data_IF_008340127502
#
_entry.id   IF_008340127502
#
_cell.length_a   1.000
_cell.length_b   1.000
_cell.length_c   1.000
_cell.angle_alpha   90.00
_cell.angle_beta   90.00
_cell.angle_gamma   90.00
#
_symmetry.space_group_name_H-M   'P 1'
#
loop_
_entity.id
_entity.type
_entity.pdbx_description
1 polymer ?
#
# COMPACT_ATOMS: atom_id res chain seq x y z
N UNK A 1 -1.53 -49.74 25.30
CA UNK A 1 -2.09 -48.10 25.89
C UNK A 1 -0.73 -47.58 26.13
N UNK A 2 -0.41 -46.50 24.68
CA UNK A 2 0.53 -45.78 24.89
C UNK A 2 -0.13 -44.14 24.01
N UNK A 3 -0.25 -43.43 24.92
CA UNK A 3 -0.81 -42.26 23.92
C UNK A 3 0.24 -41.17 24.21
N UNK A 4 0.54 -41.47 22.54
CA UNK A 4 1.24 -40.21 22.05
C UNK A 4 0.68 -38.72 21.94
N UNK A 5 1.29 -37.76 23.23
CA UNK A 5 0.78 -36.34 22.83
C UNK A 5 1.69 -35.85 22.27
N UNK A 6 1.11 -35.22 20.75
CA UNK A 6 1.59 -34.65 20.06
C UNK A 6 1.78 -33.11 20.77
N UNK A 7 3.42 -32.40 21.10
CA UNK A 7 3.42 -31.46 21.81
C UNK A 7 3.38 -30.36 20.51
N UNK A 8 2.63 -29.21 20.37
CA UNK A 8 2.53 -28.06 19.20
C UNK A 8 3.99 -27.19 19.86
N UNK A 9 4.54 -27.30 19.06
CA UNK A 9 5.66 -26.86 19.54
C UNK A 9 5.73 -25.51 19.14
N UNK A 10 5.17 -24.87 20.48
CA UNK A 10 5.59 -23.09 20.34
C UNK A 10 6.87 -23.04 20.17
N UNK A 11 7.47 -21.92 19.29
CA UNK A 11 8.64 -21.46 18.74
C UNK A 11 9.73 -20.49 19.69
N UNK A 12 10.22 -21.25 20.24
CA UNK A 12 11.20 -21.08 21.79
C UNK A 12 12.63 -20.35 21.29
N UNK A 13 12.53 -19.94 19.70
CA UNK A 13 13.79 -19.25 19.71
C UNK A 13 13.54 -17.91 19.40
N UNK A 14 15.04 -17.28 19.60
CA UNK A 14 14.57 -15.75 19.14
C UNK A 14 13.94 -15.41 17.78
N UNK A 15 12.72 -14.13 18.22
CA UNK A 15 12.36 -13.55 16.80
C UNK A 15 12.96 -13.73 15.88
N UNK A 16 12.77 -13.82 14.53
CA UNK A 16 13.12 -13.53 13.51
C UNK A 16 13.23 -12.22 12.96
N UNK A 17 14.08 -11.86 11.78
CA UNK A 17 14.32 -10.72 11.57
C UNK A 17 12.40 -9.93 11.07
N UNK A 18 11.83 -10.76 10.45
CA UNK A 18 10.78 -10.33 9.91
C UNK A 18 9.59 -9.78 11.08
N UNK A 19 9.54 -11.06 12.15
CA UNK A 19 8.59 -10.93 13.25
C UNK A 19 9.19 -9.43 13.88
N UNK A 20 10.43 -9.10 14.44
CA UNK A 20 10.80 -7.84 14.93
C UNK A 20 10.30 -7.10 14.67
N UNK A 21 10.69 -6.82 12.30
CA UNK A 21 10.25 -5.69 12.62
C UNK A 21 9.11 -5.44 12.52
N UNK A 22 7.96 -6.66 12.42
CA UNK A 22 6.70 -6.12 12.60
C UNK A 22 6.26 -5.40 14.02
N UNK A 23 7.09 -5.81 14.93
CA UNK A 23 7.08 -4.79 16.22
C UNK A 23 7.10 -3.82 16.34
N UNK A 24 8.06 -3.36 14.75
CA UNK A 24 8.58 -2.11 15.19
C UNK A 24 9.85 -2.06 15.68
N UNK A 25 9.97 -2.60 16.28
CA UNK A 25 11.22 -3.11 17.44
C UNK A 25 12.97 -2.45 16.65
N UNK A 26 13.08 -1.58 16.27
CA UNK A 26 14.29 -0.86 15.40
C UNK A 26 15.51 -1.18 16.72
N UNK A 27 16.06 -1.72 17.68
CA UNK A 27 16.76 -1.64 18.36
C UNK A 27 17.35 -3.04 17.93
N UNK A 28 16.27 -4.14 18.31
CA UNK A 28 16.28 -5.85 17.97
C UNK A 28 16.74 -6.03 16.38
N UNK A 29 16.14 -5.04 15.63
CA UNK A 29 16.50 -4.98 14.01
C UNK A 29 17.83 -5.06 14.07
N UNK A 30 18.87 -4.19 14.46
CA UNK A 30 19.81 -3.42 14.42
C UNK A 30 20.40 -4.81 15.14
N UNK A 31 20.52 -5.31 16.36
CA UNK A 31 21.29 -6.25 16.90
C UNK A 31 21.25 -7.49 15.93
N UNK A 32 20.25 -7.99 15.47
CA UNK A 32 20.07 -9.33 14.18
C UNK A 32 20.70 -8.81 13.02
N UNK A 33 20.90 -7.37 12.48
CA UNK A 33 21.31 -7.32 11.26
C UNK A 33 23.18 -7.19 11.40
N UNK A 34 23.39 -6.75 12.43
CA UNK A 34 25.11 -6.66 12.89
C UNK A 34 25.39 -8.12 13.15
N UNK A 35 24.33 -9.15 13.58
CA UNK A 35 24.75 -10.74 13.67
C UNK A 35 24.60 -11.12 12.32
N UNK A 36 24.55 -10.50 11.31
CA UNK A 36 24.06 -11.37 10.33
C UNK A 36 22.88 -11.83 9.40
N UNK A 37 21.79 -11.68 9.82
CA UNK A 37 21.03 -11.54 9.56
C UNK A 37 20.18 -11.22 7.91
N UNK A 38 20.01 -12.22 7.20
CA UNK A 38 19.66 -12.11 5.80
C UNK A 38 18.47 -10.63 5.56
N UNK A 39 18.76 -9.80 5.08
CA UNK A 39 18.12 -8.40 5.25
C UNK A 39 16.52 -8.62 4.48
N UNK A 40 16.84 -9.62 3.22
CA UNK A 40 15.97 -10.05 2.58
C UNK A 40 15.21 -11.34 3.01
N UNK A 41 15.53 -12.32 4.36
CA UNK A 41 14.42 -13.17 4.49
C UNK A 41 13.26 -12.78 4.60
N UNK A 42 12.26 -14.09 4.42
CA UNK A 42 11.25 -14.22 4.04
C UNK A 42 10.73 -15.45 5.31
N UNK A 43 9.57 -14.18 5.90
CA UNK A 43 8.42 -15.63 6.59
C UNK A 43 7.99 -16.16 5.99
N UNK A 44 7.33 -16.82 6.46
CA UNK A 44 6.11 -18.35 5.71
C UNK A 44 4.99 -17.92 4.74
N UNK A 45 4.50 -16.48 4.57
CA UNK A 45 3.83 -15.71 3.70
C UNK A 45 4.87 -14.77 2.43
N UNK A 46 6.15 -15.34 2.89
CA UNK A 46 6.99 -14.56 1.75
C UNK A 46 7.20 -13.14 1.93
N UNK A 47 6.63 -12.60 3.03
CA UNK A 47 6.87 -11.17 3.58
C UNK A 47 8.32 -10.87 4.06
N UNK A 48 8.87 -9.55 3.46
CA UNK A 48 9.88 -9.01 3.77
C UNK A 48 9.86 -8.51 5.18
N UNK A 49 11.30 -8.16 5.95
CA UNK A 49 10.61 -7.12 7.32
C UNK A 49 10.75 -5.68 6.54
N UNK A 50 10.90 -5.57 5.63
CA UNK A 50 10.87 -4.24 5.16
C UNK A 50 9.25 -3.75 5.15
N UNK A 51 8.84 -4.81 4.65
CA UNK A 51 6.96 -4.90 4.47
C UNK A 51 6.34 -5.06 5.92
N UNK A 52 6.92 -5.63 6.73
CA UNK A 52 6.65 -6.01 7.76
C UNK A 52 6.74 -4.54 9.02
N UNK A 53 7.92 -4.05 8.59
CA UNK A 53 8.19 -2.04 9.21
C UNK A 53 7.42 -1.35 8.88
N UNK A 54 7.27 -1.14 7.57
CA UNK A 54 6.18 -0.61 7.21
C UNK A 54 4.40 -0.95 7.81
N UNK A 55 4.05 -2.11 7.19
CA UNK A 55 2.57 -2.23 8.39
C UNK A 55 2.70 -1.67 9.62
N UNK A 56 3.57 -2.10 10.35
CA UNK A 56 4.12 -1.37 11.62
C UNK A 56 3.66 -0.15 11.66
N UNK A 57 4.26 0.65 10.50
CA UNK A 57 4.31 1.78 10.54
C UNK A 57 5.85 2.67 11.52
N UNK A 58 6.40 1.61 11.47
CA UNK A 58 7.56 2.22 12.49
C UNK A 58 9.06 3.21 11.02
N UNK A 59 9.10 4.04 10.67
CA UNK A 59 10.44 4.68 10.23
C UNK A 59 11.27 4.47 10.87
N UNK A 60 11.75 4.56 11.90
CA UNK A 60 13.33 4.14 12.19
C UNK A 60 13.66 2.83 11.90
N UNK A 61 12.48 1.74 11.86
CA UNK A 61 12.83 0.46 11.41
C UNK A 61 13.11 0.41 9.97
N UNK A 62 12.21 1.04 9.11
CA UNK A 62 12.28 0.82 7.69
C UNK A 62 13.79 1.13 7.32
N UNK A 63 13.73 2.66 7.97
CA UNK A 63 14.93 3.37 7.63
C UNK A 63 16.71 1.88 7.92
N UNK A 64 15.99 1.70 8.64
CA UNK A 64 17.28 0.87 9.02
C UNK A 64 17.83 -0.29 7.96
N UNK A 65 16.74 -1.06 7.60
CA UNK A 65 16.82 -2.02 6.70
C UNK A 65 16.85 -1.83 5.25
N UNK A 66 16.55 -0.33 4.66
CA UNK A 66 16.67 0.22 3.81
C UNK A 66 17.97 0.86 3.68
N UNK A 67 18.84 0.78 5.11
CA UNK A 67 19.96 1.19 4.68
C UNK A 67 21.07 0.60 5.07
N UNK A 68 20.62 -0.50 5.20
CA UNK A 68 20.96 -2.08 5.09
C UNK A 68 21.26 -2.93 3.91
N UNK A 69 20.28 -2.14 2.80
CA UNK A 69 20.11 -2.46 1.58
C UNK A 69 18.83 -3.69 1.16
N UNK A 70 18.14 -3.84 2.06
CA UNK A 70 16.71 -4.26 2.16
C UNK A 70 15.78 -3.86 0.46
N UNK A 71 15.36 -4.68 0.36
CA UNK A 71 14.66 -4.71 -1.59
C UNK A 71 13.22 -4.07 -0.56
N UNK A 72 12.84 -2.97 -1.63
CA UNK A 72 11.23 -2.51 -1.06
C UNK A 72 10.32 -2.83 -1.96
N UNK A 73 10.83 -3.65 -3.42
CA UNK A 73 10.42 -4.68 -4.24
C UNK A 73 9.60 -6.27 -4.23
N UNK A 74 10.49 -6.64 -3.16
CA UNK A 74 10.31 -8.03 -3.06
C UNK A 74 8.73 -8.33 -2.35
N UNK A 75 8.16 -8.92 -3.64
CA UNK A 75 6.53 -8.85 -3.12
C UNK A 75 6.54 -10.33 -2.32
N UNK A 76 5.25 -9.92 -1.26
CA UNK A 76 4.59 -11.28 -0.81
C UNK A 76 3.96 -12.45 -1.41
N UNK A 77 3.40 -13.66 -0.89
CA UNK A 77 2.31 -14.37 -2.03
C UNK A 77 1.58 -13.43 -1.95
N UNK A 78 0.62 -12.32 -1.56
CA UNK A 78 -0.45 -11.19 -1.76
C UNK A 78 0.21 -9.96 -2.90
N UNK A 79 1.24 -10.52 -2.93
CA UNK A 79 1.87 -9.20 -3.85
C UNK A 79 2.26 -8.43 -3.35
N UNK A 80 2.07 -8.14 -2.36
CA UNK A 80 2.15 -6.91 -1.45
C UNK A 80 4.16 -6.66 -1.70
N UNK A 81 4.31 -5.45 -1.71
CA UNK A 81 5.68 -4.97 -0.90
C UNK A 81 5.42 -3.83 -0.32
N UNK A 82 6.92 -3.17 0.72
CA UNK A 82 6.88 -1.99 0.88
C UNK A 82 6.31 -1.09 0.11
N UNK A 83 6.27 -0.36 -0.57
CA UNK A 83 5.58 0.57 -2.01
C UNK A 83 4.36 0.48 -1.51
N UNK A 84 3.97 -0.73 -2.14
CA UNK A 84 2.27 -0.88 -2.29
C UNK A 84 1.43 -0.90 -0.61
N UNK A 85 2.42 -1.38 0.31
CA UNK A 85 2.14 -1.34 1.74
C UNK A 85 0.88 0.05 2.20
N UNK A 86 2.07 1.30 1.83
CA UNK A 86 2.20 2.57 1.72
C UNK A 86 0.53 2.83 1.45
N UNK A 87 0.21 2.54 -0.17
CA UNK A 87 -1.43 2.51 -0.28
C UNK A 87 -2.30 2.12 0.68
N UNK A 88 -2.42 0.93 0.94
CA UNK A 88 -2.94 0.17 1.82
C UNK A 88 -2.90 0.41 3.56
N UNK A 89 -1.78 1.03 4.04
CA UNK A 89 -1.73 1.56 5.19
C UNK A 89 -2.22 3.47 5.66
N UNK A 90 -1.95 3.89 4.37
CA UNK A 90 -1.88 5.32 4.39
C UNK A 90 -0.93 5.90 5.33
N UNK A 91 0.14 5.52 5.71
CA UNK A 91 0.84 6.15 6.63
C UNK A 91 1.80 6.50 6.13
N UNK A 92 1.64 8.07 6.03
CA UNK A 92 2.71 8.96 5.05
C UNK A 92 3.85 8.61 6.58
N UNK A 93 4.16 8.15 7.57
CA UNK A 93 5.37 8.95 8.44
C UNK A 93 6.45 7.78 7.85
N UNK A 94 6.19 6.93 7.00
CA UNK A 94 7.26 5.51 6.88
C UNK A 94 7.41 5.98 5.16
N UNK A 95 7.05 6.87 4.33
CA UNK A 95 6.99 6.70 2.62
C UNK A 95 8.28 7.77 2.63
N UNK A 96 9.27 8.74 3.39
CA UNK A 96 10.51 8.84 2.88
C UNK A 96 11.41 8.13 2.86
N UNK A 97 11.26 7.12 3.91
CA UNK A 97 11.75 5.66 3.98
C UNK A 97 12.22 4.95 3.12
N UNK A 98 10.74 4.43 3.35
CA UNK A 98 10.95 3.54 1.40
C UNK A 98 11.34 4.17 0.04
N UNK A 99 10.94 5.66 -0.07
CA UNK A 99 11.49 6.03 -1.16
C UNK A 99 13.27 6.19 -1.37
N UNK A 100 13.55 5.86 -0.17
CA UNK A 100 15.14 6.25 -0.44
C UNK A 100 15.87 4.84 -0.76
N UNK A 101 14.85 3.83 -0.90
CA UNK A 101 15.13 2.35 -1.11
C UNK A 101 14.97 1.98 -3.01
N UNK A 102 14.24 3.29 -3.59
CA UNK A 102 13.79 3.44 -4.68
C UNK A 102 12.97 2.66 -5.50
N UNK A 103 12.18 2.29 -5.18
CA UNK A 103 11.10 1.59 -5.28
C UNK A 103 10.03 1.42 -7.03
N UNK A 104 9.78 0.38 -7.76
CA UNK A 104 9.61 0.54 -8.52
C UNK A 104 8.13 0.46 -8.83
N UNK A 105 7.73 1.81 -8.74
CA UNK A 105 5.96 2.58 -8.52
C UNK A 105 5.21 1.62 -9.66
N UNK A 106 5.15 1.31 -10.50
CA UNK A 106 4.58 0.27 -11.71
C UNK A 106 4.04 -0.97 -11.18
N UNK A 107 4.70 -1.40 -9.92
CA UNK A 107 4.46 -3.13 -9.15
C UNK A 107 2.92 -2.95 -8.71
N UNK A 108 2.28 -3.95 -9.02
CA UNK A 108 0.86 -4.29 -8.57
C UNK A 108 0.77 -4.89 -7.55
N UNK A 109 -0.01 -5.11 -6.54
CA UNK A 109 -0.70 -6.17 -5.85
C UNK A 109 -1.41 -7.25 -6.76
N UNK A 110 -1.78 -8.42 -6.17
CA UNK A 110 -2.77 -9.21 -6.46
C UNK A 110 -3.74 -9.24 -7.41
N UNK A 111 -4.94 -7.74 -7.37
CA UNK A 111 -5.69 -7.53 -7.91
C UNK A 111 -5.19 -6.06 -8.99
N UNK A 112 -4.40 -6.43 -9.31
CA UNK A 112 -3.45 -5.67 -10.23
C UNK A 112 -3.70 -4.13 -10.42
N UNK A 113 -3.33 -3.58 -8.66
CA UNK A 113 -3.84 -2.30 -8.70
C UNK A 113 -1.84 -1.89 -7.98
N UNK A 114 -1.69 -0.48 -8.52
CA UNK A 114 -0.72 0.06 -7.96
C UNK A 114 -1.00 0.81 -6.47
N UNK A 115 -0.16 1.21 -5.68
CA UNK A 115 -0.41 2.28 -4.31
C UNK A 115 -1.73 3.09 -4.43
N UNK A 116 -1.39 4.01 -5.30
CA UNK A 116 -2.38 4.45 -5.49
C UNK A 116 -3.72 3.89 -5.28
N UNK A 117 -4.17 3.28 -6.05
CA UNK A 117 -5.45 2.77 -5.77
C UNK A 117 -6.02 1.98 -4.18
N UNK A 118 -5.78 1.49 -3.32
CA UNK A 118 -6.01 1.21 -2.20
C UNK A 118 -6.26 2.70 -1.46
N UNK A 119 -4.78 3.72 -1.54
CA UNK A 119 -4.78 4.66 -1.13
C UNK A 119 -6.39 5.72 -1.26
N UNK A 120 -6.50 5.80 -2.72
CA UNK A 120 -7.74 6.32 -3.08
C UNK A 120 -9.18 5.51 -2.25
N UNK A 121 -9.05 3.79 -2.54
CA UNK A 121 -10.23 3.73 -2.02
C UNK A 121 -10.31 4.00 -0.78
N UNK A 122 -9.58 3.85 0.36
CA UNK A 122 -9.56 3.90 1.07
C UNK A 122 -9.75 4.90 2.33
N UNK A 123 -9.94 6.48 1.21
CA UNK A 123 -9.84 7.62 1.69
C UNK A 123 -8.66 8.20 2.37
N UNK A 124 -7.53 7.76 2.05
CA UNK A 124 -6.26 8.41 2.69
C UNK A 124 -5.44 9.46 1.68
N UNK A 125 -6.25 10.41 2.58
CA UNK A 125 -6.55 11.63 1.27
C UNK A 125 -4.34 12.24 1.60
N UNK A 126 -3.45 12.07 2.19
CA UNK A 126 -2.31 12.71 2.57
C UNK A 126 -1.58 11.87 2.01
N UNK A 127 -1.94 10.63 2.04
CA UNK A 127 -1.36 9.34 1.03
C UNK A 127 -1.01 9.66 -0.33
N UNK A 128 -2.44 9.84 -0.92
CA UNK A 128 -2.64 10.22 -2.68
C UNK A 128 -1.76 11.37 -2.31
N UNK A 129 -2.17 12.60 -2.08
CA UNK A 129 -1.14 13.65 -2.19
C UNK A 129 0.25 13.84 -2.19
N UNK A 130 0.79 12.58 -1.17
CA UNK A 130 2.11 12.19 -1.11
C UNK A 130 2.30 11.80 -2.42
N UNK A 131 1.92 10.66 -3.17
CA UNK A 131 2.06 9.41 -3.63
C UNK A 131 2.30 10.80 -5.73
N UNK A 132 1.16 11.14 -5.65
CA UNK A 132 0.75 12.28 -6.49
C UNK A 132 2.08 13.19 -6.50
N UNK A 133 2.73 13.74 -5.87
CA UNK A 133 3.19 15.07 -5.22
C UNK A 133 5.17 14.60 -5.89
N UNK A 134 5.25 13.41 -5.36
CA UNK A 134 6.75 12.54 -5.43
C UNK A 134 7.09 11.42 -6.05
N UNK A 135 5.84 11.10 -6.68
CA UNK A 135 6.59 9.86 -7.73
C UNK A 135 5.50 9.54 -8.98
N UNK A 136 5.83 9.15 -10.01
CA UNK A 136 5.33 9.25 -11.21
C UNK A 136 4.51 7.66 -11.53
N UNK A 137 3.80 7.38 -9.90
CA UNK A 137 2.45 6.82 -10.69
C UNK A 137 1.87 6.99 -11.98
N UNK A 138 1.45 6.30 -12.65
CA UNK A 138 0.30 6.23 -13.12
C UNK A 138 -1.06 6.72 -12.47
N UNK A 139 -1.96 7.56 -12.79
CA UNK A 139 -3.14 7.89 -12.50
C UNK A 139 -3.72 7.29 -13.16
N UNK A 140 -3.92 7.23 -13.87
CA UNK A 140 -5.27 6.13 -15.24
C UNK A 140 -4.80 4.33 -15.25
N UNK A 141 -3.87 4.28 -13.98
CA UNK A 141 -3.49 2.83 -14.03
C UNK A 141 -5.16 2.07 -13.46
N UNK A 142 -4.85 1.34 -14.52
CA UNK A 142 -6.66 -0.11 -14.38
C UNK A 142 -6.58 -1.17 -14.08
N UNK A 143 -6.82 -1.32 -12.77
CA UNK A 143 -6.42 -3.02 -12.01
C UNK A 143 -7.35 -4.06 -12.73
N UNK A 144 -7.27 -5.27 -12.07
CA UNK A 144 -7.98 -6.04 -13.07
C UNK A 144 -9.16 -5.94 -12.74
N UNK A 145 -10.34 -5.62 -11.58
CA UNK A 145 -11.33 -5.15 -11.95
C UNK A 145 -12.10 -4.12 -13.06
N UNK A 146 -10.90 -3.82 -14.24
CA UNK A 146 -11.48 -2.70 -14.50
C UNK A 146 -11.57 -0.91 -14.06
N UNK A 147 -10.50 -1.07 -13.24
CA UNK A 147 -10.99 0.56 -11.96
C UNK A 147 -9.78 1.28 -12.21
N UNK A 148 -9.80 2.30 -12.31
CA UNK A 148 -8.84 3.72 -11.91
C UNK A 148 -8.75 3.93 -10.39
N UNK A 149 -7.71 4.56 -9.71
CA UNK A 149 -7.87 4.82 -8.84
C UNK A 149 -9.06 6.08 -8.62
N UNK A 150 -9.43 6.76 -9.46
CA UNK A 150 -10.83 7.94 -9.43
C UNK A 150 -11.88 6.44 -9.53
N UNK A 151 -12.08 5.90 -10.06
CA UNK A 151 -13.31 4.74 -9.95
C UNK A 151 -13.21 4.31 -8.81
N UNK A 152 -12.13 3.65 -7.99
CA UNK A 152 -12.23 3.22 -7.07
C UNK A 152 -12.66 4.06 -5.93
N UNK A 153 -12.14 5.30 -6.03
CA UNK A 153 -12.61 6.47 -5.00
C UNK A 153 -13.97 6.58 -5.16
N UNK A 154 -14.37 6.63 -6.34
CA UNK A 154 -15.99 6.95 -6.72
C UNK A 154 -16.84 5.29 -6.53
N UNK A 155 -16.36 4.56 -6.67
CA UNK A 155 -17.81 3.10 -6.50
C UNK A 155 -17.39 2.70 -5.19
N UNK A 156 -16.03 2.50 -4.71
CA UNK A 156 -16.09 2.09 -2.78
C UNK A 156 -16.12 3.23 -1.95
N UNK A 157 -15.58 4.02 -2.11
CA UNK A 157 -16.14 5.62 -1.33
C UNK A 157 -17.27 5.70 -0.43
N UNK A 158 -17.02 6.42 0.38
CA UNK A 158 -18.46 7.01 0.88
C UNK A 158 -18.82 8.33 0.18
N UNK A 159 -18.39 8.67 -0.81
CA UNK A 159 -18.84 10.39 -1.17
C UNK A 159 -18.51 11.38 -0.33
N UNK A 160 -18.03 11.40 0.84
CA UNK A 160 -17.84 12.23 2.22
C UNK A 160 -16.17 12.94 2.12
N UNK A 161 -16.15 14.21 2.41
CA UNK A 161 -14.97 15.15 2.25
C UNK A 161 -14.03 14.38 1.68
N UNK A 162 -13.28 13.10 2.61
CA UNK A 162 -12.15 12.77 2.14
C UNK A 162 -11.87 12.11 0.37
N UNK A 163 -13.30 11.11 0.54
CA UNK A 163 -13.13 11.17 -1.18
C UNK A 163 -13.81 12.43 -2.22
N UNK A 164 -14.20 13.13 -1.85
CA UNK A 164 -14.32 14.30 -2.26
C UNK A 164 -13.15 14.89 -2.56
N UNK A 165 -11.97 15.36 -1.96
CA UNK A 165 -10.87 15.50 -1.75
C UNK A 165 -9.41 14.61 -2.66
N UNK A 166 -9.65 13.42 -2.68
CA UNK A 166 -9.35 12.76 -3.11
C UNK A 166 -9.56 12.88 -4.67
N UNK A 167 -10.41 12.86 -5.62
CA UNK A 167 -11.73 12.96 -6.74
C UNK A 167 -10.70 14.39 -7.16
N UNK A 168 -10.83 15.46 -6.26
CA UNK A 168 -10.19 16.78 -7.18
C UNK A 168 -8.17 16.49 -6.66
N UNK A 169 -8.08 15.68 -6.05
CA UNK A 169 -6.32 15.65 -6.32
C UNK A 169 -5.64 14.85 -7.79
N UNK A 170 -6.93 13.74 -7.76
CA UNK A 170 -6.86 12.95 -9.19
C UNK A 170 -6.89 14.02 -9.89
N UNK A 171 -7.90 14.68 -10.43
CA UNK A 171 -8.10 15.34 -11.64
C UNK A 171 -7.45 16.49 -11.59
N UNK A 172 -6.80 17.36 -10.68
CA UNK A 172 -5.68 18.04 -11.02
C UNK A 172 -4.42 17.37 -11.35
N UNK A 173 -3.89 15.79 -11.06
CA UNK A 173 -3.21 15.51 -11.50
C UNK A 173 -3.34 14.71 -12.84
N UNK A 174 -4.44 15.14 -13.76
CA UNK A 174 -4.45 14.50 -14.82
C UNK A 174 -5.57 13.64 -14.95
N UNK A 175 -5.93 12.93 -13.69
CA UNK A 175 -7.00 11.86 -14.25
C UNK A 175 -8.05 11.92 -15.57
N UNK A 176 -8.10 10.92 -16.19
CA UNK A 176 -9.15 10.82 -17.12
C UNK A 176 -10.42 10.21 -16.47
N UNK A 177 -11.34 11.53 -16.77
CA UNK A 177 -12.48 11.08 -16.27
C UNK A 177 -13.79 10.55 -16.70
N UNK A 178 -13.06 10.00 -18.08
CA UNK A 178 -13.89 9.20 -18.68
C UNK A 178 -13.77 8.38 -19.24
N UNK A 179 -13.04 7.33 -18.28
CA UNK A 179 -12.61 6.09 -18.15
C UNK A 179 -13.22 5.31 -17.47
N UNK A 180 -14.44 4.82 -18.30
CA UNK A 180 -15.58 3.80 -17.82
C UNK A 180 -14.82 2.39 -17.00
N UNK A 181 -15.60 1.80 -16.20
CA UNK A 181 -15.75 0.84 -15.52
C UNK A 181 -15.50 -0.45 -16.75
N UNK A 182 -15.52 -1.74 -17.07
CA UNK A 182 -16.22 -2.77 -17.51
C UNK A 182 -17.48 -2.64 -18.25
N UNK A 183 -18.41 -2.40 -17.25
CA UNK A 183 -19.73 -2.20 -17.83
C UNK A 183 -20.21 -0.62 -18.40
N UNK A 184 -18.84 -0.31 -18.70
CA UNK A 184 -19.37 0.94 -19.35
C UNK A 184 -19.77 2.55 -18.96
N UNK A 185 -19.58 2.36 -17.78
CA UNK A 185 -19.98 3.34 -16.55
C UNK A 185 -18.96 4.28 -16.13
N UNK A 186 -19.04 5.57 -16.26
CA UNK A 186 -18.43 6.33 -16.05
C UNK A 186 -17.96 6.59 -14.72
N UNK A 187 -17.21 7.52 -14.16
CA UNK A 187 -16.77 7.85 -12.59
C UNK A 187 -18.30 9.01 -12.32
N UNK A 188 -18.25 9.97 -13.12
CA UNK A 188 -19.54 10.82 -13.63
C UNK A 188 -20.73 10.16 -13.00
N UNK A 189 -21.02 9.03 -14.31
CA UNK A 189 -22.38 8.60 -13.53
C UNK A 189 -22.68 7.16 -12.49
N UNK A 190 -21.59 6.86 -11.90
CA UNK A 190 -21.69 6.20 -10.52
C UNK A 190 -21.76 7.35 -9.72
N UNK A 191 -20.85 8.43 -9.60
CA UNK A 191 -21.34 9.32 -8.72
C UNK A 191 -22.67 10.00 -8.80
N UNK A 192 -23.42 10.12 -9.80
CA UNK A 192 -25.17 10.25 -9.50
C UNK A 192 -25.52 9.38 -9.14
N UNK A 193 -25.67 8.35 -10.03
CA UNK A 193 -26.40 7.19 -9.49
C UNK A 193 -26.44 7.07 -8.02
N UNK A 194 -24.97 7.01 -6.96
CA UNK A 194 -24.93 7.32 -5.62
C UNK A 194 -25.30 8.42 -4.90
N UNK A 195 -25.61 9.59 -5.45
CA UNK A 195 -26.12 11.04 -4.88
C UNK A 195 -24.94 11.67 -4.31
N UNK A 196 -23.58 11.42 -4.82
CA UNK A 196 -22.49 12.02 -4.59
C UNK A 196 -22.50 13.55 -5.29
N UNK A 197 -22.80 14.65 -4.76
CA UNK A 197 -23.07 15.70 -5.86
C UNK A 197 -21.87 16.26 -5.71
N UNK A 198 -21.17 16.33 -4.77
CA UNK A 198 -20.05 17.23 -4.54
C UNK A 198 -18.70 16.55 -5.46
N UNK A 199 -19.22 15.51 -5.85
CA UNK A 199 -18.09 14.71 -6.86
C UNK A 199 -18.52 14.95 -8.18
N UNK A 200 -19.74 14.45 -8.06
CA UNK A 200 -20.46 15.07 -9.67
C UNK A 200 -20.00 16.19 -9.99
N UNK A 201 -20.22 17.29 -9.60
CA UNK A 201 -19.81 18.61 -9.54
C UNK A 201 -18.51 18.42 -9.97
N UNK A 202 -17.79 18.08 -9.37
CA UNK A 202 -16.07 17.82 -9.59
C UNK A 202 -16.00 17.48 -11.10
N UNK A 203 -16.33 16.29 -11.28
CA UNK A 203 -16.26 15.75 -12.59
C UNK A 203 -16.80 16.64 -13.69
N UNK A 204 -17.71 17.15 -13.99
CA UNK A 204 -18.55 18.48 -14.56
C UNK A 204 -17.44 19.35 -15.14
N UNK A 205 -17.18 20.00 -14.02
CA UNK A 205 -16.15 20.91 -13.76
C UNK A 205 -15.11 21.01 -14.98
N UNK A 206 -14.62 21.63 -15.74
CA UNK A 206 -13.79 22.04 -16.59
C UNK A 206 -12.36 22.31 -16.38
#
# INVERSE_FOLDING_TARGET
MSTGSAGAGSGDGPPGLVETAARGDARLVADLLDGGADVDERDDSGRTAVTAAVYAGSAPTVRLLVDAGASVDLQDDSHANAFLALGETGNVSVLDEVLRGDPDVGLTNRFGGTALIPAAHRGHVEMVRALLARTEVDVDHVNDPGWTALLEAVILGDGGPAHTEIVRMLLEAGADRDIADRDGVTPLEHASRSGYDDIAALLTSR
#
